data_IF_094183034727
#
_entry.id   IF_094183034727
#
_cell.length_a   1.000
_cell.length_b   1.000
_cell.length_c   1.000
_cell.angle_alpha   90.00
_cell.angle_beta   90.00
_cell.angle_gamma   90.00
#
_symmetry.space_group_name_H-M   'P 1'
#
loop_
_entity.id
_entity.type
_entity.pdbx_description
1 polymer ?
#
# COMPACT_ATOMS: atom_id res chain seq x y z
N UNK A 1 2.69 -7.95 -8.03
CA UNK A 1 2.17 -8.22 -6.49
C UNK A 1 2.59 -6.47 -5.96
N UNK A 2 3.29 -5.71 -5.52
CA UNK A 2 3.04 -4.13 -5.74
C UNK A 2 2.29 -3.02 -5.81
N UNK A 3 1.70 -3.61 -7.40
CA UNK A 3 0.95 -2.61 -7.92
C UNK A 3 -0.47 -2.80 -7.72
N UNK A 4 -0.85 -4.69 -6.71
CA UNK A 4 -1.94 -4.75 -6.67
C UNK A 4 -2.13 -4.63 -5.45
N UNK A 5 -1.48 -4.41 -4.17
CA UNK A 5 -0.94 -4.01 -3.05
C UNK A 5 -1.28 -2.55 -3.08
N UNK A 6 -0.78 -1.74 -4.05
CA UNK A 6 -1.62 -0.42 -3.90
C UNK A 6 -2.94 -0.12 -4.52
N UNK A 7 -3.33 -0.79 -5.60
CA UNK A 7 -4.36 -0.78 -5.70
C UNK A 7 -6.06 -0.67 -4.21
N UNK A 8 -5.60 -2.27 -3.43
CA UNK A 8 -5.99 -2.67 -2.70
C UNK A 8 -5.94 -1.29 -1.25
N UNK A 9 -4.86 -0.83 -0.91
CA UNK A 9 -4.54 0.06 0.10
C UNK A 9 -5.34 1.52 -0.65
N UNK A 10 -5.70 1.70 -1.73
CA UNK A 10 -6.29 3.12 -2.11
C UNK A 10 -7.50 2.78 -2.14
N UNK A 11 -8.33 1.30 -2.25
CA UNK A 11 -9.22 1.03 -2.39
C UNK A 11 -10.00 1.01 -0.85
N UNK A 12 -8.92 1.18 0.32
CA UNK A 12 -9.13 1.07 1.31
C UNK A 12 -9.62 2.68 2.01
N UNK A 13 -9.15 3.56 1.26
CA UNK A 13 -8.77 5.13 1.48
C UNK A 13 -7.61 5.64 1.97
N UNK A 14 -6.43 4.47 1.50
CA UNK A 14 -5.41 4.57 2.23
C UNK A 14 -4.26 4.99 0.71
N UNK A 15 -3.82 6.35 1.24
CA UNK A 15 -3.12 6.67 -0.37
C UNK A 15 -1.29 6.32 -0.24
N UNK A 16 -0.92 5.66 -1.07
CA UNK A 16 0.22 5.60 -0.78
C UNK A 16 0.69 5.56 -2.10
N UNK A 17 2.14 5.79 -2.64
CA UNK A 17 2.44 5.78 -3.91
C UNK A 17 3.86 5.15 -3.99
N UNK A 18 4.10 4.61 -5.61
CA UNK A 18 4.45 3.56 -5.81
C UNK A 18 5.58 4.13 -7.20
N UNK A 19 7.01 3.80 -7.21
CA UNK A 19 8.15 4.35 -8.61
C UNK A 19 7.92 3.53 -10.13
N UNK A 20 7.92 4.59 -10.43
CA UNK A 20 7.36 3.74 -12.53
C UNK A 20 8.03 2.72 -12.83
N UNK A 21 9.24 2.90 -12.26
CA UNK A 21 10.28 1.86 -13.63
C UNK A 21 10.70 0.81 -12.93
N UNK A 22 11.26 -0.13 -13.41
CA UNK A 22 12.06 -1.08 -12.88
C UNK A 22 13.30 -0.19 -12.40
N UNK A 23 14.58 -1.14 -11.37
CA UNK A 23 13.29 -2.15 -10.74
C UNK A 23 12.60 -1.89 -9.40
N UNK A 24 12.43 -0.30 -9.50
CA UNK A 24 12.22 0.33 -7.85
C UNK A 24 10.50 0.39 -8.37
N UNK A 25 9.89 -0.44 -9.63
CA UNK A 25 8.10 -0.40 -8.67
C UNK A 25 8.14 -1.37 -8.73
N UNK A 26 9.21 -2.29 -7.66
CA UNK A 26 8.72 -3.33 -6.89
C UNK A 26 8.34 -3.07 -5.59
N UNK A 27 8.69 -1.74 -5.40
CA UNK A 27 8.86 -0.96 -3.69
C UNK A 27 7.70 0.07 -3.63
N UNK A 28 6.80 0.02 -3.21
CA UNK A 28 6.11 1.13 -1.53
C UNK A 28 6.79 2.36 -1.28
N UNK A 29 6.49 3.51 -1.84
CA UNK A 29 6.74 4.61 -0.87
C UNK A 29 5.91 5.38 -0.49
N UNK A 30 5.85 5.09 1.31
CA UNK A 30 4.73 5.78 2.50
C UNK A 30 5.51 6.58 2.89
N UNK A 31 4.89 7.65 2.97
CA UNK A 31 4.92 8.71 3.44
C UNK A 31 4.80 8.63 5.25
N UNK A 32 5.47 9.05 6.04
CA UNK A 32 5.06 9.28 7.33
C UNK A 32 4.45 10.49 7.94
N UNK A 33 3.02 9.86 8.35
CA UNK A 33 1.54 10.29 8.22
C UNK A 33 1.60 10.91 10.11
N UNK A 34 0.49 11.57 10.49
CA UNK A 34 -0.05 11.25 11.83
C UNK A 34 0.00 10.22 12.42
N UNK A 35 -0.02 10.23 13.62
CA UNK A 35 -0.35 8.18 14.20
C UNK A 35 -1.79 7.98 13.97
N UNK A 36 -2.59 8.50 13.54
CA UNK A 36 -4.12 8.39 13.59
C UNK A 36 -3.65 7.38 11.89
N UNK A 37 -3.34 8.65 11.42
CA UNK A 37 -2.50 7.86 9.60
C UNK A 37 -1.87 6.72 9.62
N UNK A 38 -0.98 6.49 10.90
CA UNK A 38 -0.10 5.27 11.06
C UNK A 38 -0.66 3.82 11.43
N UNK A 39 -2.01 4.60 11.98
CA UNK A 39 -2.77 3.30 12.91
C UNK A 39 -3.56 2.86 11.83
N UNK A 40 -4.45 3.76 11.04
CA UNK A 40 -5.10 3.18 9.57
C UNK A 40 -4.29 2.12 8.72
N UNK A 41 -3.16 3.03 8.39
CA UNK A 41 -2.20 2.19 7.88
C UNK A 41 -1.59 1.10 8.46
N UNK A 42 -1.34 0.93 9.56
CA UNK A 42 -1.19 -0.53 10.36
C UNK A 42 -2.45 -1.56 10.13
N UNK A 43 -3.59 -1.22 10.02
CA UNK A 43 -5.00 -2.13 10.12
C UNK A 43 -5.40 -2.65 8.41
N UNK A 44 -4.84 -1.59 7.85
CA UNK A 44 -5.19 -1.65 6.14
C UNK A 44 -4.18 -2.75 5.58
N UNK A 45 -2.96 -2.29 5.70
CA UNK A 45 -1.93 -2.91 5.13
C UNK A 45 -1.72 -4.87 5.15
N UNK A 46 -1.86 -5.62 6.22
CA UNK A 46 -1.83 -6.68 6.61
C UNK A 46 -3.30 -7.40 5.27
N UNK A 47 -4.28 -6.68 5.54
CA UNK A 47 -5.80 -7.22 4.49
C UNK A 47 -5.29 -6.68 3.10
N UNK A 48 -4.34 -5.66 3.08
CA UNK A 48 -3.99 -5.47 1.32
C UNK A 48 -3.18 -6.54 0.68
N UNK A 49 -2.05 -7.01 1.69
CA UNK A 49 -1.38 -7.74 1.11
C UNK A 49 -2.13 -9.42 0.95
N UNK A 50 -2.91 -9.63 1.61
CA UNK A 50 -3.76 -10.85 1.95
C UNK A 50 -4.48 -10.80 0.15
N UNK A 51 -5.15 -9.80 0.10
CA UNK A 51 -6.27 -9.79 -0.68
C UNK A 51 -5.09 -9.56 -2.10
N UNK A 52 -4.02 -8.90 -2.11
CA UNK A 52 -3.43 -9.06 -3.44
C UNK A 52 -3.00 -10.40 -3.65
N UNK A 53 -2.62 -11.44 -2.84
CA UNK A 53 -2.23 -12.64 -3.00
C UNK A 53 -3.32 -13.97 -3.61
N UNK A 54 -4.30 -12.91 -3.09
CA UNK A 54 -5.57 -13.78 -3.23
C UNK A 54 -6.13 -13.43 -4.51
N UNK A 55 -6.07 -12.51 -5.42
CA UNK A 55 -6.58 -12.01 -6.92
C UNK A 55 -5.05 -12.38 -7.45
#
# INVERSE_FOLDING_TARGET
FTRKVLAELVGMGIFVRMAFVAPQDRCLRVSVGIPEDIEHFAKAFPRALEKARNQ
#
